data_IF_289360216109
#
_entry.id   IF_289360216109
#
_cell.length_a   1.000
_cell.length_b   1.000
_cell.length_c   1.000
_cell.angle_alpha   90.00
_cell.angle_beta   90.00
_cell.angle_gamma   90.00
#
_symmetry.space_group_name_H-M   'P 1'
#
loop_
_entity.id
_entity.type
_entity.pdbx_description
1 polymer ?
#
# COMPACT_ATOMS: atom_id res chain seq x y z
N UNK A 1 39.30 5.92 13.73
CA UNK A 1 37.90 7.19 13.05
C UNK A 1 36.21 6.49 14.12
N UNK A 2 35.92 7.56 14.77
CA UNK A 2 34.95 7.92 14.67
C UNK A 2 33.42 7.43 14.51
N UNK A 3 32.32 7.23 15.06
CA UNK A 3 31.34 6.73 13.97
C UNK A 3 30.63 7.92 13.91
N UNK A 4 30.64 9.27 14.73
CA UNK A 4 30.45 10.14 14.79
C UNK A 4 30.46 10.86 13.37
N UNK A 5 31.79 10.45 13.03
CA UNK A 5 32.56 11.74 12.19
C UNK A 5 31.45 10.75 10.50
N UNK A 6 31.73 9.64 10.57
CA UNK A 6 31.27 8.75 9.30
C UNK A 6 29.95 9.33 9.22
N UNK A 7 28.67 9.42 10.46
CA UNK A 7 27.60 10.11 10.30
C UNK A 7 27.50 11.78 10.28
N UNK A 8 28.24 12.36 10.03
CA UNK A 8 28.56 13.87 9.78
C UNK A 8 28.50 13.67 8.80
N UNK A 9 29.93 13.25 8.02
CA UNK A 9 29.69 13.17 6.15
C UNK A 9 29.11 12.77 5.68
N UNK A 10 28.17 11.77 6.07
CA UNK A 10 26.35 11.22 5.49
C UNK A 10 25.83 12.63 5.37
N UNK A 11 25.47 13.02 6.64
CA UNK A 11 24.38 14.18 6.68
C UNK A 11 24.86 15.17 5.92
N UNK A 12 26.21 15.77 5.89
CA UNK A 12 26.81 16.69 4.61
C UNK A 12 26.63 16.36 3.19
N UNK A 13 26.85 15.11 2.80
CA UNK A 13 26.77 14.70 2.01
C UNK A 13 25.16 14.73 1.13
N UNK A 14 24.21 14.46 1.84
CA UNK A 14 22.91 14.35 1.85
C UNK A 14 22.62 15.90 1.28
N UNK A 15 22.90 16.41 2.28
CA UNK A 15 22.93 18.12 2.40
C UNK A 15 23.16 18.79 1.08
N UNK A 16 24.04 17.85 0.36
CA UNK A 16 24.95 18.69 -0.83
C UNK A 16 24.18 17.70 -2.32
N UNK A 17 23.51 16.64 -2.07
CA UNK A 17 22.59 15.91 -2.76
C UNK A 17 21.97 15.10 -2.81
N UNK A 18 20.32 15.60 -2.75
CA UNK A 18 19.28 14.57 -1.92
C UNK A 18 18.65 13.79 -2.60
N UNK A 19 19.15 13.36 -3.87
CA UNK A 19 19.11 12.58 -4.82
C UNK A 19 20.18 11.52 -4.91
N UNK A 20 20.84 11.19 -4.79
CA UNK A 20 22.29 10.30 -4.84
C UNK A 20 21.52 8.96 -4.20
N UNK A 21 21.25 8.33 -5.02
CA UNK A 21 21.17 6.57 -4.57
C UNK A 21 22.17 6.11 -3.35
N UNK A 22 21.43 4.93 -2.91
CA UNK A 22 22.40 4.30 -1.37
C UNK A 22 23.70 3.85 -1.89
N UNK A 23 23.77 3.46 -3.15
CA UNK A 23 25.43 3.14 -3.59
C UNK A 23 25.89 4.28 -3.95
N UNK A 24 25.64 5.15 -4.25
CA UNK A 24 26.83 6.76 -4.85
C UNK A 24 26.81 7.24 -3.80
N UNK A 25 25.98 7.34 -2.52
CA UNK A 25 26.25 7.92 -0.98
C UNK A 25 27.50 7.49 -0.52
N UNK A 26 27.03 5.91 -0.42
CA UNK A 26 27.96 5.03 0.26
C UNK A 26 29.44 5.20 -0.35
N UNK A 27 29.53 5.25 -1.67
CA UNK A 27 30.87 5.18 -2.54
C UNK A 27 31.67 6.44 -2.43
N UNK A 28 30.61 7.61 -2.49
CA UNK A 28 31.20 8.67 -2.21
C UNK A 28 31.97 8.96 -1.00
N UNK A 29 30.69 8.90 0.41
CA UNK A 29 31.52 9.07 1.67
C UNK A 29 32.49 8.10 1.61
N UNK A 30 32.55 6.81 1.19
CA UNK A 30 33.44 5.74 1.36
C UNK A 30 35.34 6.21 0.75
N UNK A 31 35.06 6.96 -0.23
CA UNK A 31 36.25 7.93 -0.95
C UNK A 31 36.64 8.99 -0.30
N UNK A 32 35.90 9.94 0.45
CA UNK A 32 35.66 10.99 0.93
C UNK A 32 36.95 10.72 2.03
N UNK A 33 36.30 9.80 2.73
CA UNK A 33 36.90 8.61 4.57
C UNK A 33 38.13 8.25 4.56
N UNK A 34 38.18 7.39 2.92
CA UNK A 34 38.91 6.15 3.12
C UNK A 34 38.47 5.23 3.60
N UNK A 35 37.13 4.91 4.06
CA UNK A 35 36.83 3.95 4.77
C UNK A 35 36.15 2.62 4.47
N UNK A 36 36.06 1.40 4.18
CA UNK A 36 35.58 0.66 3.48
C UNK A 36 33.55 0.73 3.34
N UNK A 37 33.54 0.20 2.31
CA UNK A 37 32.11 0.58 2.13
C UNK A 37 30.84 0.11 3.18
N UNK A 38 31.07 -0.94 2.98
CA UNK A 38 30.64 -2.51 3.82
C UNK A 38 30.40 -1.54 5.66
N UNK A 39 31.54 -0.51 5.88
CA UNK A 39 31.17 0.34 7.22
C UNK A 39 30.24 1.31 7.16
N UNK A 40 30.16 2.00 6.16
CA UNK A 40 29.46 3.21 5.71
C UNK A 40 28.08 2.94 5.67
N UNK A 41 27.65 1.64 4.78
CA UNK A 41 26.31 0.89 4.48
C UNK A 41 25.88 0.82 5.62
N UNK A 42 26.55 -0.02 7.00
CA UNK A 42 26.11 -0.16 8.15
C UNK A 42 25.31 1.02 8.67
N UNK A 43 26.45 2.27 8.73
CA UNK A 43 26.17 2.94 9.27
C UNK A 43 24.65 3.64 8.91
N UNK A 44 24.74 3.87 7.44
CA UNK A 44 23.62 4.12 6.39
C UNK A 44 22.07 3.63 7.18
N UNK A 45 22.29 1.91 7.24
CA UNK A 45 21.51 0.87 7.40
C UNK A 45 21.02 1.39 9.13
N UNK A 46 21.96 1.68 10.04
CA UNK A 46 21.66 2.21 11.18
C UNK A 46 20.51 3.24 11.02
N UNK A 47 20.96 4.29 10.73
CA UNK A 47 20.32 5.50 10.57
C UNK A 47 19.05 5.72 10.31
N UNK A 48 18.96 4.99 8.71
CA UNK A 48 17.59 4.38 8.26
C UNK A 48 16.34 3.81 9.38
N UNK A 49 17.34 2.85 10.15
CA UNK A 49 16.33 1.61 11.33
C UNK A 49 16.41 2.66 12.69
N UNK A 50 16.86 4.06 12.72
CA UNK A 50 16.18 4.82 13.91
C UNK A 50 15.28 6.16 13.46
N UNK A 51 15.31 6.05 12.14
CA UNK A 51 14.21 6.94 11.70
C UNK A 51 14.96 8.64 11.59
N UNK A 52 15.94 8.35 11.62
CA UNK A 52 17.26 9.66 11.29
C UNK A 52 17.02 9.74 9.46
N UNK A 53 16.92 8.83 8.64
CA UNK A 53 17.00 8.89 7.01
C UNK A 53 15.92 8.20 6.79
N UNK A 54 15.03 8.87 5.77
CA UNK A 54 13.86 8.65 5.44
C UNK A 54 14.62 7.55 3.38
N UNK A 55 14.61 6.66 3.38
CA UNK A 55 14.84 5.81 2.19
C UNK A 55 13.86 5.78 1.40
N UNK A 56 13.68 6.26 0.27
CA UNK A 56 12.30 6.90 -0.48
C UNK A 56 13.11 5.52 -2.24
N UNK A 57 12.22 4.89 -2.20
CA UNK A 57 12.60 4.01 -3.46
C UNK A 57 13.04 4.74 -4.82
N UNK A 58 13.86 3.56 -5.42
CA UNK A 58 14.45 4.48 -6.84
C UNK A 58 13.13 4.28 -7.79
N UNK A 59 12.68 5.70 -8.10
CA UNK A 59 11.90 6.57 -9.16
C UNK A 59 11.86 5.29 -10.38
N UNK A 60 10.15 5.33 -10.61
CA UNK A 60 9.77 4.10 -11.96
C UNK A 60 8.69 4.99 -12.23
N UNK A 61 8.71 4.54 -13.43
CA UNK A 61 6.62 5.07 -14.20
C UNK A 61 6.02 4.61 -13.32
N UNK A 62 4.81 5.84 -13.34
CA UNK A 62 3.49 5.24 -13.14
C UNK A 62 2.89 3.95 -13.23
N UNK A 63 2.57 3.93 -14.49
CA UNK A 63 2.27 2.93 -15.66
C UNK A 63 3.36 1.29 -15.11
N UNK A 64 4.80 1.42 -14.63
CA UNK A 64 5.13 0.58 -14.53
C UNK A 64 4.72 0.32 -13.26
N UNK A 65 4.42 0.70 -12.48
CA UNK A 65 4.02 0.52 -11.15
C UNK A 65 3.07 -0.50 -10.94
N UNK A 66 1.55 -0.17 -12.03
CA UNK A 66 0.65 -0.83 -12.47
C UNK A 66 0.61 -2.31 -12.79
N UNK A 67 1.82 -2.47 -13.52
CA UNK A 67 1.84 -3.74 -14.48
C UNK A 67 3.27 -4.68 -13.96
N UNK A 68 3.57 -3.87 -12.59
CA UNK A 68 5.08 -4.50 -11.93
C UNK A 68 4.28 -5.44 -10.85
N UNK A 69 5.63 -6.90 -10.32
CA UNK A 69 4.85 -7.51 -9.01
C UNK A 69 4.35 -6.48 -8.13
N UNK A 70 5.21 -5.05 -7.58
CA UNK A 70 4.45 -3.99 -6.49
C UNK A 70 2.85 -4.31 -6.73
N UNK A 71 2.27 -4.23 -7.82
CA UNK A 71 0.93 -3.98 -8.75
C UNK A 71 0.21 -4.90 -8.27
N UNK A 72 0.55 -6.01 -8.09
CA UNK A 72 -0.24 -7.39 -7.93
C UNK A 72 -1.16 -7.32 -6.65
N UNK A 73 -1.28 -6.99 -6.21
CA UNK A 73 -2.12 -6.89 -4.86
C UNK A 73 -3.43 -6.39 -5.11
N UNK A 74 -3.34 -5.14 -6.09
CA UNK A 74 -4.49 -4.07 -6.60
C UNK A 74 -5.27 -5.58 -7.64
N UNK A 75 -4.45 -6.42 -8.53
CA UNK A 75 -4.87 -7.32 -9.58
C UNK A 75 -5.48 -8.46 -8.73
N UNK A 76 -5.21 -8.59 -7.63
CA UNK A 76 -5.57 -10.20 -7.05
C UNK A 76 -6.38 -9.65 -6.31
N UNK A 77 -6.98 -8.31 -5.32
CA UNK A 77 -7.82 -8.12 -5.14
C UNK A 77 -9.45 -7.72 -5.70
N UNK A 78 -8.88 -7.34 -6.91
CA UNK A 78 -9.98 -7.09 -8.41
C UNK A 78 -10.54 -8.20 -8.86
N UNK A 79 -10.13 -9.22 -8.84
CA UNK A 79 -10.40 -10.79 -9.28
C UNK A 79 -10.77 -11.28 -8.29
N UNK A 80 -10.43 -10.83 -6.77
CA UNK A 80 -11.49 -11.50 -5.74
C UNK A 80 -12.68 -10.51 -5.49
N UNK A 81 -12.78 -9.86 -5.87
CA UNK A 81 -14.03 -8.99 -6.10
C UNK A 81 -14.75 -9.60 -7.21
N UNK A 82 -14.80 -9.59 -8.25
CA UNK A 82 -14.65 -9.99 -9.85
C UNK A 82 -15.20 -11.15 -9.16
N UNK A 83 -14.58 -12.57 -8.62
CA UNK A 83 -14.82 -13.63 -8.14
C UNK A 83 -16.24 -13.68 -7.22
N UNK A 84 -16.30 -13.11 -6.36
CA UNK A 84 -17.23 -12.72 -5.69
C UNK A 84 -18.73 -12.26 -6.28
N UNK A 85 -18.26 -11.39 -7.24
CA UNK A 85 -19.88 -10.96 -8.32
C UNK A 85 -20.11 -12.45 -8.99
N UNK A 86 -19.84 -12.66 -9.74
CA UNK A 86 -19.37 -14.02 -10.53
C UNK A 86 -19.85 -14.75 -9.27
N UNK A 87 -19.85 -15.42 -8.16
CA UNK A 87 -20.53 -16.32 -7.42
C UNK A 87 -21.62 -15.92 -7.19
N UNK A 88 -21.88 -14.86 -6.68
CA UNK A 88 -23.11 -14.36 -6.42
C UNK A 88 -23.95 -14.26 -7.64
N UNK A 89 -24.03 -14.15 -9.25
CA UNK A 89 -24.96 -14.27 -9.61
C UNK A 89 -24.92 -15.99 -10.62
N UNK A 90 -23.54 -16.37 -10.82
CA UNK A 90 -24.20 -17.83 -11.20
C UNK A 90 -24.00 -19.26 -10.50
N UNK A 91 -23.78 -18.82 -8.98
CA UNK A 91 -24.31 -19.99 -8.48
C UNK A 91 -25.49 -20.00 -7.39
N UNK A 92 -26.07 -20.68 -8.27
CA UNK A 92 -27.65 -20.95 -7.00
C UNK A 92 -27.83 -21.64 -6.15
N UNK A 93 -27.57 -22.78 -6.73
CA UNK A 93 -27.57 -24.00 -5.80
C UNK A 93 -26.25 -25.31 -6.22
N UNK A 94 -25.89 -26.21 -5.33
CA UNK A 94 -25.22 -27.20 -5.41
C UNK A 94 -24.18 -27.36 -4.03
N UNK A 95 -23.46 -28.21 -3.95
CA UNK A 95 -22.24 -27.85 -3.16
C UNK A 95 -21.04 -26.40 -3.58
N UNK A 96 -21.00 -26.05 -4.82
CA UNK A 96 -20.50 -24.56 -4.55
C UNK A 96 -21.53 -23.66 -4.20
N UNK A 97 -22.28 -23.52 -3.39
CA UNK A 97 -22.73 -22.92 -2.68
C UNK A 97 -22.22 -22.21 -1.44
N UNK A 98 -21.43 -23.23 -0.76
CA UNK A 98 -20.31 -22.90 0.30
C UNK A 98 -18.96 -21.67 -0.18
N UNK A 99 -18.80 -21.91 -1.46
CA UNK A 99 -18.14 -20.96 -2.03
C UNK A 99 -18.46 -19.70 -1.93
N UNK A 100 -19.59 -19.66 -2.34
CA UNK A 100 -20.31 -18.74 -2.17
C UNK A 100 -20.49 -17.59 -0.84
N UNK A 101 -20.82 -18.82 0.21
CA UNK A 101 -20.93 -17.98 1.66
C UNK A 101 -19.31 -17.69 1.80
N UNK A 102 -18.16 -18.18 1.39
CA UNK A 102 -17.09 -17.80 1.74
C UNK A 102 -16.21 -16.57 1.36
N UNK A 103 -16.82 -16.43 0.43
CA UNK A 103 -16.46 -15.46 -0.80
C UNK A 103 -17.04 -14.59 -0.25
N UNK A 104 -18.48 -14.33 0.02
CA UNK A 104 -19.11 -13.05 0.65
C UNK A 104 -18.64 -12.81 1.60
N UNK A 105 -18.81 -13.68 3.25
CA UNK A 105 -18.12 -13.77 4.18
C UNK A 105 -16.97 -12.27 3.82
N UNK A 106 -16.07 -13.12 3.14
CA UNK A 106 -14.06 -12.58 3.35
C UNK A 106 -14.73 -11.22 2.17
N UNK A 107 -15.83 -10.91 1.07
CA UNK A 107 -15.76 -9.71 1.04
C UNK A 107 -16.84 -8.88 2.09
N UNK A 108 -17.61 -9.30 2.81
CA UNK A 108 -17.77 -8.42 3.57
C UNK A 108 -17.23 -7.93 4.87
N UNK A 109 -16.59 -9.23 5.66
CA UNK A 109 -15.71 -8.77 6.61
C UNK A 109 -14.30 -7.98 6.40
N UNK A 110 -13.72 -8.11 5.10
CA UNK A 110 -12.34 -7.87 5.27
C UNK A 110 -11.75 -7.08 4.02
N UNK A 111 -12.96 -7.35 3.03
CA UNK A 111 -12.69 -6.41 1.57
C UNK A 111 -12.77 -4.86 1.70
N UNK A 112 -13.57 -4.41 2.18
CA UNK A 112 -13.71 -3.27 2.00
C UNK A 112 -13.26 -2.25 2.90
N UNK A 113 -12.73 -2.99 4.08
CA UNK A 113 -12.06 -2.36 5.27
C UNK A 113 -10.39 -2.37 4.82
N UNK A 114 -10.15 -3.75 4.62
CA UNK A 114 -8.78 -3.44 3.75
C UNK A 114 -8.32 -2.53 2.50
N UNK A 115 -9.35 -2.39 1.67
CA UNK A 115 -9.40 -1.13 0.63
C UNK A 115 -9.37 0.43 0.82
N UNK A 116 -9.81 0.44 1.91
CA UNK A 116 -10.16 1.37 3.01
C UNK A 116 -8.25 1.86 3.27
N UNK A 117 -8.01 0.90 4.32
CA UNK A 117 -6.39 1.17 5.03
C UNK A 117 -5.21 1.36 3.54
N UNK A 118 -5.79 0.36 3.15
CA UNK A 118 -4.61 0.78 1.87
C UNK A 118 -4.94 2.21 1.42
N UNK A 119 -5.86 2.86 1.14
CA UNK A 119 -6.36 4.29 0.34
C UNK A 119 -5.92 5.34 1.44
N UNK A 120 -5.60 4.77 2.71
CA UNK A 120 -5.67 5.91 3.76
C UNK A 120 -3.98 5.65 4.16
N UNK A 121 -3.41 4.60 4.59
CA UNK A 121 -1.82 3.97 4.52
C UNK A 121 -1.22 3.42 3.59
N UNK A 122 -0.76 4.25 1.82
CA UNK A 122 -0.73 3.82 0.87
C UNK A 122 1.51 3.60 0.92
N UNK A 123 1.92 3.62 2.23
CA UNK A 123 3.10 3.26 2.74
C UNK A 123 3.18 1.84 3.33
N UNK A 124 3.78 1.40 2.98
CA UNK A 124 4.46 -0.21 3.62
C UNK A 124 4.79 -0.22 5.06
N UNK A 125 5.21 0.89 5.60
CA UNK A 125 6.02 1.18 7.18
C UNK A 125 5.17 2.06 7.67
N UNK A 126 3.61 2.38 7.80
CA UNK A 126 3.24 3.29 8.36
C UNK A 126 2.62 2.56 9.17
N UNK A 127 2.57 1.19 9.03
CA UNK A 127 1.53 0.18 10.26
C UNK A 127 2.34 -1.33 9.94
N UNK A 128 2.41 -1.55 11.20
CA UNK A 128 2.68 -3.13 11.49
C UNK A 128 1.58 -4.17 10.43
N UNK A 129 1.85 -5.13 10.21
CA UNK A 129 1.21 -6.30 9.55
C UNK A 129 -0.26 -6.12 10.42
N UNK A 130 0.30 -6.66 11.83
CA UNK A 130 -1.34 -7.34 12.82
C UNK A 130 -1.83 -5.78 12.94
N UNK A 131 -1.35 -4.55 13.43
CA UNK A 131 -2.11 -3.41 13.43
C UNK A 131 -3.00 -3.13 11.71
N UNK A 132 -2.84 -3.40 10.74
CA UNK A 132 -3.09 -3.64 9.19
C UNK A 132 -4.24 -4.36 9.22
N UNK A 133 -3.53 -5.52 9.95
CA UNK A 133 -5.27 -6.45 9.80
C UNK A 133 -6.46 -5.93 10.78
N UNK A 134 -5.91 -5.77 11.84
CA UNK A 134 -7.17 -5.40 12.72
C UNK A 134 -7.95 -4.46 12.20
N UNK A 135 -7.18 -3.15 11.92
CA UNK A 135 -7.47 -2.19 11.18
C UNK A 135 -8.71 -2.51 10.12
N UNK A 136 -8.23 -3.30 9.14
CA UNK A 136 -9.05 -3.79 7.84
C UNK A 136 -10.32 -4.25 8.14
N UNK A 137 -10.19 -5.16 9.56
CA UNK A 137 -11.47 -5.56 9.82
C UNK A 137 -12.39 -4.87 10.64
N UNK A 138 -11.91 -3.69 11.36
CA UNK A 138 -12.92 -3.21 12.65
C UNK A 138 -13.08 -1.80 11.64
N UNK A 139 -12.24 -1.58 10.17
CA UNK A 139 -13.25 -0.34 9.24
C UNK A 139 -14.38 -1.47 8.42
N UNK A 140 -13.87 -2.69 7.95
CA UNK A 140 -14.97 -3.01 7.45
C UNK A 140 -16.03 -3.29 8.00
N UNK A 141 -16.46 -3.85 9.37
CA UNK A 141 -17.17 -3.39 10.47
C UNK A 141 -18.01 -2.24 10.95
N UNK A 142 -17.49 -0.88 10.83
CA UNK A 142 -17.80 0.16 10.62
C UNK A 142 -18.46 0.96 9.07
N UNK A 143 -17.57 -0.13 8.18
CA UNK A 143 -18.31 0.59 6.63
C UNK A 143 -19.51 0.31 6.30
N UNK A 144 -19.74 -1.71 6.82
CA UNK A 144 -20.94 -2.10 6.33
C UNK A 144 -22.34 -2.03 6.95
N UNK A 145 -22.67 -1.25 7.90
CA UNK A 145 -23.57 -0.56 8.17
C UNK A 145 -23.88 1.14 7.81
N UNK A 146 -23.04 1.69 8.24
CA UNK A 146 -22.89 2.38 7.24
C UNK A 146 -23.33 2.87 5.68
N UNK A 147 -23.09 1.74 5.05
CA UNK A 147 -23.49 1.00 3.68
C UNK A 147 -25.14 1.25 3.19
N UNK A 148 -24.95 0.36 4.81
CA UNK A 148 -26.52 -0.14 4.82
C UNK A 148 -27.32 1.15 5.68
N UNK A 149 -27.01 2.25 6.42
CA UNK A 149 -27.87 3.21 6.20
C UNK A 149 -28.03 4.00 5.21
N UNK A 150 -27.18 4.13 4.51
CA UNK A 150 -26.88 5.11 3.20
C UNK A 150 -28.28 4.22 1.97
N UNK A 151 -28.51 3.00 2.09
CA UNK A 151 -29.22 1.51 1.35
C UNK A 151 -30.33 2.57 1.79
N UNK A 152 -30.79 2.28 2.81
CA UNK A 152 -32.08 2.30 3.78
C UNK A 152 -32.90 3.88 2.72
N UNK A 153 -31.99 5.00 2.40
CA UNK A 153 -32.34 6.35 2.10
C UNK A 153 -32.09 6.41 -0.13
N UNK A 154 -31.75 4.62 -0.37
CA UNK A 154 -32.23 4.89 -1.71
C UNK A 154 -33.71 3.65 -1.95
N UNK A 155 -34.09 4.25 -2.99
CA UNK A 155 -35.31 3.74 -3.84
C UNK A 155 -34.90 2.01 -3.38
N UNK A 156 -33.62 1.55 -3.72
CA UNK A 156 -33.53 -0.35 -3.37
C UNK A 156 -33.94 -0.97 -2.25
N UNK A 157 -33.84 0.00 -1.39
CA UNK A 157 -33.73 -0.41 0.31
C UNK A 157 -32.79 -1.75 0.83
N UNK A 158 -32.92 -2.33 1.98
CA UNK A 158 -32.07 -3.15 2.31
C UNK A 158 -32.22 -4.26 2.02
N UNK A 159 -32.17 -4.46 0.79
CA UNK A 159 -32.15 -5.98 0.27
C UNK A 159 -30.80 -6.64 -0.09
N UNK A 160 -30.86 -7.52 -0.34
CA UNK A 160 -29.42 -8.44 -0.15
C UNK A 160 -28.89 -8.17 -1.73
N UNK A 161 -29.10 -7.82 -2.76
CA UNK A 161 -28.64 -7.36 -4.46
C UNK A 161 -27.93 -6.09 -4.09
N UNK A 162 -28.59 -4.97 -3.71
CA UNK A 162 -27.98 -3.48 -3.44
C UNK A 162 -26.65 -3.50 -2.34
N UNK A 163 -26.86 -4.15 -1.33
CA UNK A 163 -25.85 -4.20 0.04
C UNK A 163 -25.13 -4.91 -1.08
N UNK A 164 -24.54 -6.23 -1.72
CA UNK A 164 -23.56 -6.53 -2.16
C UNK A 164 -23.01 -5.80 -3.21
N UNK A 165 -24.18 -5.47 -4.22
CA UNK A 165 -23.12 -4.36 -5.37
C UNK A 165 -22.69 -3.25 -4.66
N UNK A 166 -23.42 -2.57 -3.84
CA UNK A 166 -22.93 -0.85 -3.09
C UNK A 166 -21.53 -1.71 -2.40
N UNK A 167 -21.47 -2.52 -1.67
CA UNK A 167 -20.26 -2.92 -0.95
C UNK A 167 -19.22 -3.15 -1.81
N UNK A 168 -19.27 -3.91 -3.03
CA UNK A 168 -18.48 -4.19 -3.95
C UNK A 168 -18.03 -2.98 -5.01
N UNK A 169 -18.86 -1.78 -5.07
CA UNK A 169 -18.82 -0.58 -5.71
C UNK A 169 -17.89 0.50 -4.75
N UNK A 170 -18.23 0.51 -3.49
CA UNK A 170 -17.27 1.02 -2.94
C UNK A 170 -15.87 0.42 -2.51
N UNK A 171 -15.74 -1.01 -2.66
CA UNK A 171 -14.34 -1.78 -2.51
C UNK A 171 -13.82 -1.24 -3.29
N UNK A 172 -13.99 -1.37 -4.81
CA UNK A 172 -13.38 -1.12 -6.35
C UNK A 172 -13.03 -0.01 -6.20
N UNK A 173 -13.92 1.19 -6.05
CA UNK A 173 -13.38 2.51 -6.02
C UNK A 173 -12.45 2.58 -4.82
N UNK A 174 -12.57 2.33 -3.55
CA UNK A 174 -11.05 2.86 -2.88
C UNK A 174 -10.19 2.04 -2.96
N UNK A 175 -10.08 0.68 -4.03
CA UNK A 175 -8.78 0.32 -4.57
C UNK A 175 -8.35 0.99 -5.29
N UNK A 176 -9.01 1.43 -6.27
CA UNK A 176 -8.63 2.68 -7.32
C UNK A 176 -7.98 4.01 -7.24
N UNK A 177 -8.39 4.50 -6.27
CA UNK A 177 -7.59 5.38 -5.25
C UNK A 177 -6.61 4.90 -4.71
N UNK A 178 -6.95 3.91 -3.77
CA UNK A 178 -5.39 3.19 -3.50
C UNK A 178 -3.95 3.16 -4.36
N UNK A 179 -4.94 2.60 -5.82
CA UNK A 179 -3.73 2.39 -6.83
C UNK A 179 -3.06 3.69 -7.00
N UNK A 180 -4.05 4.83 -7.11
CA UNK A 180 -3.64 6.00 -7.71
C UNK A 180 -2.76 6.86 -6.91
N UNK A 181 -3.23 6.64 -5.35
CA UNK A 181 -1.91 7.49 -4.12
C UNK A 181 -0.67 7.08 -4.34
N UNK A 182 -0.63 5.39 -4.17
CA UNK A 182 0.41 4.90 -4.55
C UNK A 182 1.20 4.94 -5.88
N UNK A 183 0.61 5.29 -7.28
CA UNK A 183 1.38 5.39 -7.91
C UNK A 183 1.53 6.69 -8.31
N UNK A 184 1.28 7.78 -7.66
CA UNK A 184 1.67 9.41 -7.62
C UNK A 184 3.12 9.54 -6.67
N UNK A 185 2.55 8.78 -5.80
CA UNK A 185 3.69 8.78 -4.72
C UNK A 185 5.12 8.55 -5.11
N UNK A 186 5.16 6.81 -5.80
CA UNK A 186 6.10 6.99 -6.90
C UNK A 186 6.97 7.79 -7.70
N UNK A 187 5.87 8.73 -8.54
CA UNK A 187 6.21 9.85 -9.58
C UNK A 187 6.68 10.96 -8.84
N UNK A 188 5.85 11.38 -7.99
CA UNK A 188 6.10 12.66 -6.85
C UNK A 188 7.99 12.54 -6.16
N UNK A 189 8.35 11.08 -6.21
CA UNK A 189 9.81 11.09 -6.17
C UNK A 189 10.85 10.86 -7.20
N UNK A 190 9.90 11.21 -8.54
CA UNK A 190 11.26 11.09 -10.00
C UNK A 190 11.39 12.91 -10.13
N UNK A 191 10.27 13.19 -9.76
CA UNK A 191 10.30 14.67 -10.07
C UNK A 191 11.25 15.95 -9.01
N UNK A 192 11.24 15.18 -7.71
CA UNK A 192 11.95 15.76 -6.73
C UNK A 192 13.51 15.84 -7.07
N UNK A 193 13.81 14.46 -7.90
CA UNK A 193 15.28 14.82 -8.38
C UNK A 193 15.72 14.97 -9.85
N UNK A 194 14.75 15.57 -10.82
CA UNK A 194 15.21 16.10 -11.79
C UNK A 194 15.03 17.75 -12.02
N UNK A 195 14.29 18.08 -10.70
CA UNK A 195 14.73 19.64 -10.39
C UNK A 195 15.79 20.28 -9.47
#
# INVERSE_FOLDING_TARGET
MDNRDIRNAIKNAINTNQCASVSELVTEVSRALGVPKGLVAYEVMMMWKNGELELEGVPRNSVAYVFSVEGLWYWVSLALVTASILAVTLIGGGPLIYLRYGLGALMLLFMPGYALVESLYPRGDELSPLERLALSIGLSLAVLPLIGLVLNYTPWGIRFVPIVVSTNAVTVTLLTVALVRKARIFEAGEDRCQG
#
